data_IF_255598742626
#
_entry.id   IF_255598742626
#
_cell.length_a   1.000
_cell.length_b   1.000
_cell.length_c   1.000
_cell.angle_alpha   90.00
_cell.angle_beta   90.00
_cell.angle_gamma   90.00
#
_symmetry.space_group_name_H-M   'P 1'
#
loop_
_entity.id
_entity.type
_entity.pdbx_description
1 polymer ?
#
# COMPACT_ATOMS: atom_id res chain seq x y z
N UNK A 1 29.41 -2.87 -14.97
CA UNK A 1 29.00 -1.95 -14.70
C UNK A 1 28.16 -1.60 -13.34
N UNK A 2 28.60 -1.57 -11.77
CA UNK A 2 27.84 -1.70 -11.15
C UNK A 2 27.56 -0.56 -10.25
N UNK A 3 28.11 0.73 -10.61
CA UNK A 3 28.26 1.82 -9.81
C UNK A 3 26.07 2.71 -10.48
N UNK A 4 26.05 2.62 -11.19
CA UNK A 4 24.82 3.63 -11.59
C UNK A 4 23.77 2.93 -11.09
N UNK A 5 23.26 1.44 -10.29
CA UNK A 5 22.42 0.90 -9.76
C UNK A 5 22.03 1.23 -7.98
N UNK A 6 23.59 1.50 -7.39
CA UNK A 6 23.24 1.82 -6.51
C UNK A 6 23.17 3.48 -5.92
N UNK A 7 22.99 4.17 -6.56
CA UNK A 7 22.33 5.48 -6.89
C UNK A 7 21.30 5.75 -6.95
N UNK A 8 21.06 4.93 -7.87
CA UNK A 8 19.27 5.09 -8.15
C UNK A 8 18.24 4.83 -6.89
N UNK A 9 19.08 3.49 -6.07
CA UNK A 9 18.32 3.16 -4.87
C UNK A 9 18.12 4.13 -3.72
N UNK A 10 19.31 5.10 -3.32
CA UNK A 10 19.19 5.72 -2.36
C UNK A 10 18.43 6.90 -2.80
N UNK A 11 18.16 7.48 -4.13
CA UNK A 11 17.15 8.69 -4.91
C UNK A 11 15.80 8.42 -4.33
N UNK A 12 15.67 7.08 -4.89
CA UNK A 12 14.24 6.51 -4.67
C UNK A 12 14.14 6.29 -3.16
N UNK A 13 14.98 6.00 -2.31
CA UNK A 13 14.58 6.42 -0.71
C UNK A 13 14.52 7.08 -0.18
N UNK A 14 15.74 8.72 -0.79
CA UNK A 14 15.40 9.70 -0.49
C UNK A 14 14.07 10.46 -0.48
N UNK A 15 13.46 10.47 -1.84
CA UNK A 15 12.01 10.66 -2.33
C UNK A 15 11.13 10.22 -1.66
N UNK A 16 11.32 8.75 -1.26
CA UNK A 16 10.19 8.13 -0.03
C UNK A 16 10.13 8.85 1.03
N UNK A 17 11.28 8.88 1.47
CA UNK A 17 11.58 9.62 3.48
C UNK A 17 11.13 10.90 2.97
N UNK A 18 11.27 11.92 2.02
CA UNK A 18 11.04 13.35 2.08
C UNK A 18 9.42 13.36 2.13
N UNK A 19 8.39 12.28 1.40
CA UNK A 19 7.28 12.32 0.94
C UNK A 19 6.85 11.56 2.59
N UNK A 20 7.08 11.18 3.41
CA UNK A 20 6.84 10.19 4.62
C UNK A 20 7.14 11.78 5.53
N UNK A 21 7.88 12.27 5.68
CA UNK A 21 8.61 13.28 6.82
C UNK A 21 7.04 14.20 6.65
N UNK A 22 6.13 14.39 5.76
CA UNK A 22 5.58 15.53 5.68
C UNK A 22 3.97 15.46 6.68
N UNK A 23 3.92 14.38 6.55
CA UNK A 23 2.43 13.57 7.08
C UNK A 23 2.65 12.84 9.05
N UNK A 24 1.27 13.27 9.31
CA UNK A 24 0.88 12.26 10.79
C UNK A 24 0.99 10.88 10.48
N UNK A 25 0.34 10.44 9.46
CA UNK A 25 0.33 8.83 9.56
C UNK A 25 1.02 8.85 7.85
N UNK A 26 2.64 8.27 7.74
CA UNK A 26 2.71 7.75 6.63
C UNK A 26 3.97 6.37 6.74
N UNK A 27 3.12 5.30 6.55
CA UNK A 27 3.93 3.87 6.00
C UNK A 27 3.85 3.26 4.57
N UNK A 28 5.22 3.03 4.02
CA UNK A 28 5.39 2.31 2.97
C UNK A 28 5.66 1.01 2.95
N UNK A 29 5.15 0.29 2.16
CA UNK A 29 5.79 -1.39 2.15
C UNK A 29 5.86 -1.85 1.28
N UNK A 30 7.23 -2.88 0.81
CA UNK A 30 7.25 -3.35 -0.68
C UNK A 30 7.95 -4.26 0.06
N UNK A 31 7.29 -5.69 -0.67
CA UNK A 31 7.63 -7.07 -0.17
C UNK A 31 6.53 -7.64 -0.11
N UNK A 32 6.54 -9.05 -0.09
CA UNK A 32 6.09 -10.30 0.21
C UNK A 32 5.29 -10.39 0.94
N UNK A 33 3.56 -9.83 1.06
CA UNK A 33 2.61 -9.69 2.12
C UNK A 33 2.41 -11.20 2.71
N UNK A 34 2.96 -12.00 3.85
CA UNK A 34 2.49 -12.96 4.85
C UNK A 34 1.54 -12.26 5.64
N UNK A 35 1.01 -13.48 6.54
CA UNK A 35 0.06 -13.12 6.99
C UNK A 35 0.77 -12.29 8.28
N UNK A 36 1.83 -12.63 9.31
CA UNK A 36 2.50 -11.60 9.92
C UNK A 36 2.92 -10.00 9.43
N UNK A 37 2.96 -10.17 8.25
CA UNK A 37 3.48 -8.57 7.81
C UNK A 37 1.89 -8.11 7.41
N UNK A 38 0.83 -8.26 7.40
CA UNK A 38 -0.52 -8.03 7.20
C UNK A 38 -1.10 -7.87 8.51
N UNK A 39 -0.95 -8.52 9.61
CA UNK A 39 -1.36 -8.54 10.57
C UNK A 39 -0.81 -7.12 11.27
N UNK A 40 0.83 -6.94 10.92
CA UNK A 40 1.55 -6.00 11.79
C UNK A 40 0.73 -5.00 10.73
N UNK A 41 0.72 -4.49 9.32
CA UNK A 41 0.48 -3.17 9.28
C UNK A 41 -0.83 -2.70 9.71
N UNK A 42 -1.76 -3.32 9.84
CA UNK A 42 -3.22 -3.37 10.68
C UNK A 42 -3.32 -3.25 11.78
N UNK A 43 -2.40 -3.65 12.66
CA UNK A 43 -2.05 -3.28 14.13
C UNK A 43 -1.48 -1.71 13.99
N UNK A 44 -0.31 -1.45 13.61
CA UNK A 44 0.58 -0.31 13.34
C UNK A 44 -0.67 0.70 12.96
N UNK A 45 -1.91 0.24 12.09
CA UNK A 45 -2.98 1.87 11.61
C UNK A 45 -4.09 1.78 12.74
N UNK A 46 -4.35 0.24 12.91
CA UNK A 46 -5.50 0.52 14.25
C UNK A 46 -5.17 1.43 15.50
N UNK A 47 -3.56 1.85 16.08
CA UNK A 47 -2.77 2.00 17.10
C UNK A 47 -3.31 3.57 17.09
N UNK A 48 -2.61 3.94 15.61
CA UNK A 48 -2.47 5.10 14.71
C UNK A 48 -3.57 5.77 15.16
N UNK A 49 -4.59 5.27 14.61
CA UNK A 49 -5.91 5.47 14.73
C UNK A 49 -6.54 5.95 15.92
N UNK A 50 -6.62 5.03 17.03
CA UNK A 50 -6.99 4.87 18.28
C UNK A 50 -6.08 6.22 19.21
N UNK A 51 -5.20 6.83 18.61
CA UNK A 51 -4.39 7.84 19.37
C UNK A 51 -4.43 8.81 18.24
N UNK A 52 -5.42 8.80 17.23
CA UNK A 52 -5.96 9.85 16.32
C UNK A 52 -7.25 10.86 17.00
N UNK A 53 -7.62 12.27 16.79
CA UNK A 53 -8.70 13.03 17.26
C UNK A 53 -9.62 12.82 16.36
N UNK A 54 -9.48 11.19 15.22
CA UNK A 54 -10.73 11.51 14.30
C UNK A 54 -12.04 10.63 14.73
N UNK A 55 -13.04 10.90 14.57
CA UNK A 55 -14.22 10.62 14.59
C UNK A 55 -14.32 9.07 13.94
N UNK A 56 -14.76 8.08 15.06
CA UNK A 56 -15.30 6.43 15.27
C UNK A 56 -15.30 6.24 13.76
N UNK A 57 -16.28 6.56 13.18
CA UNK A 57 -16.64 6.46 11.21
C UNK A 57 -15.64 6.50 10.53
N UNK A 58 -14.64 7.63 10.43
CA UNK A 58 -13.49 7.62 9.94
C UNK A 58 -12.68 6.68 10.38
N UNK A 59 -12.26 6.26 11.75
CA UNK A 59 -11.77 5.27 11.99
C UNK A 59 -11.76 4.16 11.46
N UNK A 60 -12.69 3.62 11.57
CA UNK A 60 -13.79 2.26 11.12
C UNK A 60 -13.38 2.14 9.64
N UNK A 61 -13.86 3.05 8.73
CA UNK A 61 -13.48 3.28 7.37
C UNK A 61 -12.18 3.16 6.46
N UNK A 62 -11.45 3.62 7.38
CA UNK A 62 -9.92 3.51 7.34
C UNK A 62 -9.65 2.06 7.40
N UNK A 63 -9.67 1.78 8.38
CA UNK A 63 -9.26 0.33 8.82
C UNK A 63 -9.95 -0.62 7.93
N UNK A 64 -11.15 -0.36 7.46
CA UNK A 64 -12.03 -1.40 6.87
C UNK A 64 -11.48 -1.38 5.21
N UNK A 65 -10.85 -0.35 4.20
CA UNK A 65 -10.54 0.03 3.02
C UNK A 65 -9.33 -0.70 3.12
N UNK A 66 -8.13 -0.58 4.29
CA UNK A 66 -6.89 -1.27 4.61
C UNK A 66 -7.17 -2.97 4.64
N UNK A 67 -7.95 -3.45 5.38
CA UNK A 67 -8.15 -5.05 5.25
C UNK A 67 -8.76 -5.35 4.08
N UNK A 68 -9.45 -4.62 3.24
CA UNK A 68 -10.48 -4.97 1.97
C UNK A 68 -8.42 -4.66 0.92
N UNK A 69 -8.17 -3.76 1.07
CA UNK A 69 -6.40 -3.53 0.20
C UNK A 69 -5.10 -4.28 0.43
N UNK A 70 -5.24 -5.06 1.76
CA UNK A 70 -4.09 -5.61 1.73
C UNK A 70 -4.51 -7.03 1.30
N UNK A 71 -5.96 -7.82 1.59
CA UNK A 71 -6.18 -9.11 1.08
C UNK A 71 -6.32 -9.28 -0.10
N UNK A 72 -6.68 -7.73 -1.14
CA UNK A 72 -6.50 -7.88 -2.45
C UNK A 72 -4.78 -8.19 -2.94
N UNK A 73 -3.81 -7.69 -2.09
CA UNK A 73 -2.36 -7.93 -2.79
C UNK A 73 -2.66 -9.49 -2.14
N UNK A 74 -2.61 -10.09 -0.94
CA UNK A 74 -2.31 -11.47 -0.75
C UNK A 74 -3.28 -12.23 -1.75
N UNK A 75 -4.12 -12.30 -2.06
CA UNK A 75 -4.94 -12.83 -2.83
C UNK A 75 -4.17 -12.83 -4.46
N UNK A 76 -3.63 -11.58 -4.96
CA UNK A 76 -3.19 -11.51 -6.16
C UNK A 76 -1.51 -11.51 -6.18
N UNK A 77 -0.96 -11.99 -4.97
CA UNK A 77 0.65 -11.38 -4.80
C UNK A 77 0.72 -13.23 -5.43
N UNK A 78 1.48 -13.01 -6.57
CA UNK A 78 1.96 -14.53 -7.19
C UNK A 78 2.91 -15.13 -6.06
N UNK A 79 2.68 -16.57 -5.80
CA UNK A 79 2.81 -17.39 -4.58
C UNK A 79 4.10 -17.99 -5.12
N UNK A 80 4.51 -17.50 -6.34
CA UNK A 80 5.70 -18.30 -6.96
C UNK A 80 7.03 -17.37 -6.52
N UNK A 81 7.10 -16.29 -5.60
CA UNK A 81 8.02 -14.98 -5.82
C UNK A 81 8.41 -15.83 -4.05
N UNK A 82 9.80 -15.17 -4.80
CA UNK A 82 11.19 -15.06 -2.85
C UNK A 82 11.02 -13.57 -2.86
N UNK A 83 11.17 -13.50 -1.42
CA UNK A 83 10.80 -12.16 -0.85
C UNK A 83 11.92 -11.05 -1.64
N UNK A 84 12.87 -11.63 -2.44
CA UNK A 84 13.85 -10.48 -2.76
C UNK A 84 13.48 -10.39 -4.40
N UNK A 85 12.31 -10.83 -4.49
CA UNK A 85 11.59 -11.29 -6.07
C UNK A 85 11.34 -9.65 -6.33
N UNK A 86 11.69 -9.16 -7.52
CA UNK A 86 11.65 -7.82 -8.34
C UNK A 86 10.12 -7.39 -7.92
N UNK A 87 8.79 -9.00 -8.00
CA UNK A 87 7.90 -8.80 -8.43
C UNK A 87 6.68 -8.57 -7.21
N UNK A 88 7.29 -7.89 -5.94
CA UNK A 88 6.71 -7.87 -4.90
C UNK A 88 5.72 -6.73 -4.93
N UNK A 89 4.35 -7.10 -4.02
CA UNK A 89 3.68 -6.09 -4.36
C UNK A 89 4.03 -4.71 -3.53
N UNK A 90 3.84 -3.36 -3.35
CA UNK A 90 3.55 -2.52 -2.42
C UNK A 90 2.47 -1.93 -1.85
N UNK A 91 2.31 -1.21 -0.53
CA UNK A 91 1.24 -0.71 0.17
C UNK A 91 1.47 0.57 0.51
N UNK A 92 1.08 1.64 0.56
CA UNK A 92 1.56 2.87 1.38
C UNK A 92 0.24 3.54 1.72
N UNK A 93 0.16 4.01 2.85
CA UNK A 93 -0.64 4.49 3.40
C UNK A 93 -0.26 6.28 4.16
N UNK A 94 -1.07 7.35 3.70
CA UNK A 94 -0.91 8.29 3.55
C UNK A 94 -1.92 9.15 4.48
N UNK A 95 -1.66 10.27 5.76
CA UNK A 95 -2.73 11.19 5.85
C UNK A 95 -2.33 12.65 5.63
N UNK A 96 -3.01 12.99 4.63
CA UNK A 96 -2.62 14.66 4.25
C UNK A 96 -3.64 15.35 4.30
N UNK A 97 -3.53 16.14 5.34
CA UNK A 97 -4.71 17.14 6.35
C UNK A 97 -6.16 16.35 6.98
N UNK A 98 -7.08 16.56 6.19
CA UNK A 98 -8.04 15.86 6.70
C UNK A 98 -8.43 14.61 5.76
N UNK A 99 -7.76 13.53 4.87
CA UNK A 99 -7.70 13.04 3.88
C UNK A 99 -6.68 12.04 4.32
N UNK A 100 -7.51 10.51 4.58
CA UNK A 100 -6.57 9.43 4.54
C UNK A 100 -6.63 8.74 2.81
N UNK A 101 -5.00 8.64 2.44
CA UNK A 101 -5.06 8.09 0.99
C UNK A 101 -4.35 6.91 1.19
N UNK A 102 -5.16 5.50 1.13
CA UNK A 102 -4.68 4.38 0.44
C UNK A 102 -4.23 3.67 -0.70
N UNK A 103 -3.15 3.27 -0.58
CA UNK A 103 -2.34 2.80 -2.12
C UNK A 103 -1.80 1.42 -2.42
N UNK A 104 -2.76 0.77 -3.27
CA UNK A 104 -1.95 -0.85 -3.07
C UNK A 104 -1.54 -0.78 -4.22
N UNK A 105 -0.52 -2.10 -4.99
CA UNK A 105 0.10 -2.00 -6.22
C UNK A 105 0.59 -3.66 -5.93
N UNK A 106 0.25 -4.71 -6.89
CA UNK A 106 0.94 -5.42 -7.77
C UNK A 106 1.17 -5.63 -8.84
N UNK A 107 1.93 -6.92 -9.13
CA UNK A 107 2.27 -6.72 -10.24
C UNK A 107 1.08 -8.07 -10.84
N UNK A 108 0.55 -7.70 -12.11
CA UNK A 108 -0.47 -8.30 -12.92
C UNK A 108 0.08 -8.56 -14.52
N UNK A 109 -0.42 -10.00 -14.93
CA UNK A 109 0.11 -10.59 -16.77
C UNK A 109 -0.68 -9.08 -17.30
N UNK A 110 -0.28 -8.75 -18.47
CA UNK A 110 -0.51 -8.29 -19.53
C UNK A 110 -2.59 -8.74 -19.66
N UNK A 111 -2.43 -9.83 -19.94
CA UNK A 111 -4.54 -10.15 -20.24
C UNK A 111 -5.35 -9.49 -19.12
N UNK A 112 -4.75 -8.80 -18.10
CA UNK A 112 -5.59 -9.12 -16.98
C UNK A 112 -5.58 -7.73 -17.06
N UNK A 113 -5.82 -6.45 -17.40
CA UNK A 113 -5.43 -5.02 -17.59
C UNK A 113 -6.61 -4.80 -17.99
N UNK A 114 -7.42 -5.02 -19.02
CA UNK A 114 -8.37 -5.02 -20.02
C UNK A 114 -9.74 -4.86 -18.60
N UNK A 115 -9.78 -6.24 -17.77
CA UNK A 115 -10.27 -7.15 -16.89
C UNK A 115 -10.59 -5.55 -15.70
N UNK A 116 -8.99 -5.93 -14.97
CA UNK A 116 -9.21 -4.82 -13.95
C UNK A 116 -9.49 -3.71 -14.56
N UNK A 117 -9.15 -2.84 -15.21
CA UNK A 117 -9.51 -1.59 -15.91
C UNK A 117 -10.74 -1.07 -15.52
N UNK A 118 -11.62 -2.41 -16.50
CA UNK A 118 -13.23 -2.40 -16.69
C UNK A 118 -13.86 -2.19 -15.27
N UNK A 119 -13.53 -3.00 -14.59
CA UNK A 119 -13.90 -3.16 -12.79
C UNK A 119 -13.68 -2.04 -12.34
N UNK A 120 -12.51 -1.40 -12.03
CA UNK A 120 -12.12 0.13 -12.04
C UNK A 120 -12.94 1.25 -12.22
N UNK A 121 -13.07 1.36 -13.43
CA UNK A 121 -14.21 1.94 -14.05
C UNK A 121 -15.55 2.35 -14.17
N UNK A 122 -15.91 0.72 -13.46
CA UNK A 122 -16.61 0.51 -13.58
C UNK A 122 -17.13 0.96 -11.82
N UNK A 123 -16.64 1.08 -10.94
CA UNK A 123 -16.67 1.31 -9.39
C UNK A 123 -16.73 3.13 -9.32
N UNK A 124 -15.58 3.28 -9.73
CA UNK A 124 -15.44 5.24 -10.23
C UNK A 124 -17.14 5.86 -10.91
N UNK A 125 -17.73 4.69 -11.76
CA UNK A 125 -18.84 5.55 -12.12
C UNK A 125 -19.90 5.06 -11.30
N UNK A 126 -20.33 4.22 -10.28
CA UNK A 126 -21.16 4.57 -9.04
C UNK A 126 -20.86 5.57 -8.41
N UNK A 127 -22.37 6.15 -8.01
CA UNK A 127 -22.22 8.03 -7.51
C UNK A 127 -22.50 6.62 -5.66
#
# INVERSE_FOLDING_TARGET
MPEQTSTVNLTFAYNIFKILQKDELSYYYKGLFTQTITENLLSLTQSNLEQSNEPTKIKKKVYFIMVESLQNIVKHQDSKLDISAPYSGMFFIQKRGSCYMITSGNIIEVRNINSLRAKLEKINSLD
#
